data_IF_069491603653
#
_entry.id   IF_069491603653
#
_cell.length_a   1.000
_cell.length_b   1.000
_cell.length_c   1.000
_cell.angle_alpha   90.00
_cell.angle_beta   90.00
_cell.angle_gamma   90.00
#
_symmetry.space_group_name_H-M   'P 1'
#
loop_
_entity.id
_entity.type
_entity.pdbx_description
1 polymer ?
#
# COMPACT_ATOMS: atom_id res chain seq x y z
N UNK A 1 -12.95 22.25 8.19
CA UNK A 1 -11.55 22.20 8.31
C UNK A 1 -10.78 22.45 6.98
N UNK A 2 -9.51 23.40 7.27
CA UNK A 2 -8.74 23.43 5.94
C UNK A 2 -7.33 22.70 6.21
N UNK A 3 -7.39 21.85 5.04
CA UNK A 3 -6.88 20.15 5.18
C UNK A 3 -5.55 21.00 4.19
N UNK A 4 -4.50 20.65 4.28
CA UNK A 4 -3.49 20.96 2.96
C UNK A 4 -2.80 19.08 2.82
N UNK A 5 -2.94 18.48 1.77
CA UNK A 5 -2.38 17.55 1.10
C UNK A 5 -0.94 18.00 0.47
N UNK A 6 -0.03 17.11 0.92
CA UNK A 6 1.34 17.08 0.31
C UNK A 6 1.84 16.18 -0.33
N UNK A 7 1.14 15.83 -2.02
CA UNK A 7 2.15 14.35 -2.30
C UNK A 7 3.19 14.32 -3.46
N UNK A 8 3.97 13.79 -3.51
CA UNK A 8 5.29 13.53 -4.61
C UNK A 8 4.93 12.43 -5.24
N UNK A 9 4.40 12.74 -6.73
CA UNK A 9 3.79 11.82 -7.59
C UNK A 9 5.07 11.20 -8.36
N UNK A 10 4.63 10.06 -8.01
CA UNK A 10 5.40 8.78 -9.27
C UNK A 10 5.08 8.84 -10.63
N UNK A 11 6.24 8.82 -11.17
CA UNK A 11 6.16 8.89 -13.00
C UNK A 11 5.16 7.65 -13.25
N UNK A 12 4.82 6.46 -12.97
CA UNK A 12 3.42 5.40 -12.80
C UNK A 12 2.59 5.80 -11.42
N UNK A 13 1.47 6.29 -11.73
CA UNK A 13 0.51 5.95 -11.52
C UNK A 13 0.31 4.95 -10.48
N UNK A 14 0.46 4.67 -9.23
CA UNK A 14 -0.11 3.79 -8.18
C UNK A 14 -0.61 4.06 -6.95
N UNK A 15 -0.86 2.62 -6.16
CA UNK A 15 -2.01 2.71 -5.18
C UNK A 15 -1.89 3.43 -4.16
N UNK A 16 -0.47 4.48 -4.16
CA UNK A 16 -0.22 5.79 -3.12
C UNK A 16 -1.17 7.08 -4.30
N UNK A 17 -1.02 7.31 -5.03
CA UNK A 17 -1.70 8.62 -5.87
C UNK A 17 -3.53 8.43 -6.30
N UNK A 18 -3.70 6.79 -6.13
CA UNK A 18 -5.41 6.76 -6.23
C UNK A 18 -5.92 7.00 -4.83
N UNK A 19 -4.84 6.58 -3.66
CA UNK A 19 -5.33 6.89 -1.72
C UNK A 19 -5.03 8.24 -1.88
N UNK A 20 -4.31 9.23 -2.09
CA UNK A 20 -4.76 10.42 -2.11
C UNK A 20 -5.53 11.63 -3.00
N UNK A 21 -6.11 10.73 -4.19
CA UNK A 21 -7.12 10.87 -4.72
C UNK A 21 -8.39 11.05 -4.08
N UNK A 22 -8.98 9.27 -3.94
CA UNK A 22 -10.08 9.27 -2.87
C UNK A 22 -10.39 9.81 -2.09
N UNK A 23 -9.01 9.85 -0.91
CA UNK A 23 -9.27 10.49 0.54
C UNK A 23 -9.63 11.97 0.66
N UNK A 24 -8.68 12.83 -0.46
CA UNK A 24 -9.13 14.10 -0.77
C UNK A 24 -10.17 14.64 -1.49
N UNK A 25 -10.74 13.68 -2.37
CA UNK A 25 -11.88 13.72 -3.04
C UNK A 25 -13.18 13.72 -1.71
N UNK A 26 -12.73 12.37 -1.22
CA UNK A 26 -13.87 12.29 0.07
C UNK A 26 -13.92 13.22 1.08
N UNK A 27 -12.99 13.77 1.56
CA UNK A 27 -12.93 15.22 2.05
C UNK A 27 -13.48 16.72 1.73
N UNK A 28 -13.28 16.79 0.60
CA UNK A 28 -14.12 17.85 0.16
C UNK A 28 -15.40 18.07 -0.48
N UNK A 29 -16.04 16.59 -0.19
CA UNK A 29 -17.73 15.75 -0.90
C UNK A 29 -18.20 16.08 1.26
N UNK A 30 -17.61 15.89 2.08
CA UNK A 30 -17.92 15.92 3.64
C UNK A 30 -17.93 17.20 3.92
N UNK A 31 -17.43 18.42 2.68
CA UNK A 31 -17.49 19.88 3.35
C UNK A 31 -16.41 20.73 3.77
N UNK A 32 -15.21 19.86 3.84
CA UNK A 32 -13.97 20.37 3.88
C UNK A 32 -13.54 21.35 2.63
N UNK A 33 -12.31 22.17 3.32
CA UNK A 33 -11.45 23.26 1.90
C UNK A 33 -10.30 22.36 2.40
N UNK A 34 -10.17 21.32 0.97
CA UNK A 34 -8.92 20.87 1.12
C UNK A 34 -8.05 21.39 0.10
N UNK A 35 -6.87 21.98 0.11
CA UNK A 35 -5.51 21.59 -1.25
C UNK A 35 -4.74 20.24 -1.19
N UNK A 36 -4.33 20.43 -2.21
CA UNK A 36 -3.53 19.25 -3.13
C UNK A 36 -1.90 20.40 -3.56
N UNK A 37 -1.18 19.92 -2.65
CA UNK A 37 0.27 20.54 -3.37
C UNK A 37 0.92 19.41 -3.93
N UNK A 38 1.05 19.33 -5.07
CA UNK A 38 1.62 17.97 -5.55
C UNK A 38 3.10 18.39 -5.68
N UNK A 39 4.29 17.76 -5.58
CA UNK A 39 5.56 18.17 -5.97
C UNK A 39 5.91 16.44 -7.13
N UNK A 40 7.11 16.49 -8.04
CA UNK A 40 7.33 15.69 -8.68
C UNK A 40 8.80 15.37 -9.06
N UNK A 41 9.18 14.02 -9.50
CA UNK A 41 10.25 14.00 -9.26
C UNK A 41 11.20 14.16 -10.91
N UNK A 42 12.23 15.65 -10.51
CA UNK A 42 12.82 15.56 -12.42
C UNK A 42 13.90 14.54 -12.01
N UNK A 43 14.46 14.37 -13.59
CA UNK A 43 15.40 13.63 -13.79
C UNK A 43 16.17 15.03 -14.06
N UNK A 44 17.45 14.96 -13.12
CA UNK A 44 18.51 16.05 -13.43
C UNK A 44 19.32 15.19 -14.39
N UNK A 45 19.53 15.71 -15.45
CA UNK A 45 21.34 15.28 -16.33
C UNK A 45 22.20 15.46 -15.93
N UNK A 46 23.13 14.92 -16.00
CA UNK A 46 25.03 15.14 -15.77
C UNK A 46 25.08 14.51 -13.84
N UNK A 47 26.58 14.25 -13.44
CA UNK A 47 26.78 13.98 -12.59
C UNK A 47 26.72 15.26 -11.50
N UNK A 48 27.12 16.39 -12.05
CA UNK A 48 26.50 17.51 -10.28
C UNK A 48 25.27 17.48 -10.48
N UNK A 49 24.90 17.41 -11.29
CA UNK A 49 22.63 17.52 -10.88
C UNK A 49 22.44 16.12 -10.04
N UNK A 50 23.03 15.01 -10.37
CA UNK A 50 23.08 14.03 -9.12
C UNK A 50 23.43 14.51 -7.35
N UNK A 51 24.65 14.79 -7.58
CA UNK A 51 25.01 15.73 -6.15
C UNK A 51 23.95 16.07 -5.65
N UNK A 52 23.38 17.48 -6.21
CA UNK A 52 23.01 18.45 -5.61
C UNK A 52 21.32 18.13 -5.43
N UNK A 53 20.52 16.87 -6.40
CA UNK A 53 19.70 16.25 -6.14
C UNK A 53 20.16 15.76 -4.40
N UNK A 54 20.97 14.90 -4.59
CA UNK A 54 21.21 14.19 -2.91
C UNK A 54 20.84 14.99 -2.15
N UNK A 55 21.73 16.14 -2.03
CA UNK A 55 21.30 17.48 -0.70
C UNK A 55 20.42 17.68 -0.75
N UNK A 56 19.31 17.95 -1.67
CA UNK A 56 18.19 18.45 -1.25
C UNK A 56 17.17 17.33 -0.81
N UNK A 57 17.62 15.99 -1.01
CA UNK A 57 16.75 14.56 -0.85
C UNK A 57 16.46 14.65 0.29
N UNK A 58 17.65 15.20 1.15
CA UNK A 58 17.59 15.37 2.80
C UNK A 58 16.91 16.54 3.13
N UNK A 59 17.11 17.93 2.96
CA UNK A 59 16.90 18.97 3.00
C UNK A 59 16.97 20.42 1.49
N UNK A 60 15.72 20.40 1.36
CA UNK A 60 15.29 21.11 0.42
C UNK A 60 15.01 22.48 0.66
N UNK A 61 15.60 23.64 0.54
CA UNK A 61 15.08 24.86 1.45
C UNK A 61 13.63 25.55 0.15
N UNK A 62 13.85 25.05 -1.23
CA UNK A 62 12.70 25.21 -1.90
C UNK A 62 11.51 24.99 -1.49
N UNK A 63 11.59 23.67 -1.14
CA UNK A 63 9.97 22.51 -0.69
C UNK A 63 10.16 23.41 0.47
N UNK A 64 10.65 23.56 1.86
CA UNK A 64 10.48 24.34 2.86
C UNK A 64 9.96 25.84 2.45
N UNK A 65 10.48 26.49 1.51
CA UNK A 65 9.74 27.86 1.01
C UNK A 65 8.31 27.73 0.41
N UNK A 66 8.29 26.52 -0.53
CA UNK A 66 6.74 26.60 -1.40
C UNK A 66 5.97 25.64 -0.01
N UNK A 67 6.10 25.06 0.91
CA UNK A 67 5.04 24.79 1.43
C UNK A 67 4.71 25.64 2.93
N UNK A 68 5.77 26.73 2.78
CA UNK A 68 5.60 27.57 4.32
C UNK A 68 5.04 29.11 3.74
N UNK A 69 5.10 29.03 2.35
CA UNK A 69 4.10 30.08 2.20
C UNK A 69 2.99 29.57 1.45
N UNK A 70 2.35 28.30 1.06
CA UNK A 70 1.18 27.55 0.39
C UNK A 70 0.32 27.63 2.31
N UNK A 71 1.16 27.45 3.40
CA UNK A 71 0.80 27.83 4.63
C UNK A 71 0.78 28.61 5.30
N UNK A 72 0.86 29.71 4.90
CA UNK A 72 1.19 31.25 5.04
C UNK A 72 -0.58 31.63 4.15
N UNK A 73 -0.77 31.32 3.18
CA UNK A 73 -1.76 31.62 2.26
C UNK A 73 -2.96 31.29 2.40
N UNK A 74 -2.80 29.43 2.54
CA UNK A 74 -4.23 28.96 2.56
C UNK A 74 -4.54 28.98 4.48
N UNK A 75 -3.60 28.95 5.45
CA UNK A 75 -3.93 28.73 6.76
C UNK A 75 -4.60 27.46 7.17
N UNK A 76 -3.90 26.29 6.64
CA UNK A 76 -4.70 24.74 7.11
C UNK A 76 -4.68 24.69 8.42
N UNK A 77 -5.94 24.26 9.18
CA UNK A 77 -5.61 23.22 10.93
C UNK A 77 -4.54 22.24 10.61
N UNK A 78 -4.68 21.62 9.06
CA UNK A 78 -3.29 20.46 9.38
C UNK A 78 -2.83 19.96 8.31
N UNK A 79 -1.54 20.10 7.88
CA UNK A 79 -1.11 19.26 6.86
C UNK A 79 -0.91 17.61 7.03
N UNK A 80 -1.18 16.82 5.74
CA UNK A 80 -1.27 15.41 6.08
C UNK A 80 -0.51 15.25 4.03
N UNK A 81 0.66 14.51 4.74
CA UNK A 81 1.66 14.37 3.71
C UNK A 81 1.39 12.56 3.44
N UNK A 82 1.58 12.36 2.27
CA UNK A 82 1.20 10.98 1.63
C UNK A 82 2.65 10.26 1.42
N UNK A 83 3.21 11.23 0.81
CA UNK A 83 4.20 10.66 0.08
C UNK A 83 5.89 12.36 -0.09
N UNK A 84 6.64 12.01 0.28
CA UNK A 84 7.61 13.09 0.24
C UNK A 84 8.65 12.93 -0.63
N UNK A 85 9.29 11.85 -0.63
CA UNK A 85 10.42 10.80 -1.21
C UNK A 85 10.67 11.42 -3.15
N UNK A 86 10.92 12.04 -3.74
CA UNK A 86 12.29 12.69 -3.42
C UNK A 86 12.02 14.08 -2.99
N UNK A 87 11.53 14.81 -4.18
CA UNK A 87 11.14 16.26 -4.62
C UNK A 87 10.98 17.29 -3.15
N UNK A 88 9.72 16.34 -2.59
CA UNK A 88 9.21 17.54 -1.58
C UNK A 88 10.52 17.62 -0.48
N UNK A 89 11.08 16.57 0.00
CA UNK A 89 12.21 15.87 1.30
C UNK A 89 11.45 16.39 2.42
N UNK A 90 12.28 15.87 3.38
CA UNK A 90 11.57 16.17 4.82
C UNK A 90 11.57 17.36 5.26
N UNK A 91 12.11 18.41 4.23
CA UNK A 91 12.31 20.10 4.60
C UNK A 91 10.58 20.40 5.24
N UNK A 92 9.89 19.67 4.46
CA UNK A 92 8.18 20.20 4.05
C UNK A 92 8.09 20.34 5.86
N UNK A 93 8.25 19.02 6.83
CA UNK A 93 7.89 18.92 8.07
C UNK A 93 8.21 20.36 9.24
N UNK A 94 9.78 20.42 8.88
CA UNK A 94 10.22 21.48 9.49
C UNK A 94 9.47 22.75 9.21
N UNK A 95 9.04 23.12 7.47
CA UNK A 95 7.93 23.84 7.71
C UNK A 95 6.82 24.32 8.15
N UNK A 96 6.10 23.29 8.47
CA UNK A 96 4.87 23.01 9.24
C UNK A 96 4.92 23.00 10.37
N UNK A 97 6.14 22.78 11.20
CA UNK A 97 6.37 22.80 12.52
C UNK A 97 6.81 24.47 12.92
N UNK A 98 7.71 24.76 12.21
CA UNK A 98 7.17 26.37 12.04
C UNK A 98 6.45 27.31 12.29
N UNK A 99 5.81 26.84 11.00
CA UNK A 99 4.26 27.59 11.25
C UNK A 99 3.65 27.39 12.10
N UNK A 100 3.88 25.85 13.20
CA UNK A 100 3.19 25.58 14.09
C UNK A 100 1.87 25.14 13.36
N UNK A 101 2.02 24.52 12.69
CA UNK A 101 0.39 23.69 12.09
C UNK A 101 1.16 22.02 12.21
N UNK A 102 0.00 21.30 13.16
CA UNK A 102 0.23 19.74 13.23
C UNK A 102 0.51 19.38 11.74
N UNK A 103 1.42 18.44 11.95
CA UNK A 103 1.80 17.30 10.21
C UNK A 103 1.31 15.74 10.88
N UNK A 104 1.09 15.09 9.49
CA UNK A 104 0.55 13.85 9.84
C UNK A 104 1.29 13.33 8.47
N UNK A 105 1.66 12.24 8.81
CA UNK A 105 2.48 11.55 7.48
C UNK A 105 1.41 10.01 7.31
N UNK A 106 0.77 9.82 6.18
CA UNK A 106 0.77 7.96 5.78
C UNK A 106 1.62 7.71 5.44
N UNK A 107 1.82 6.47 5.87
CA UNK A 107 2.95 5.55 5.44
C UNK A 107 2.50 4.55 4.49
N UNK A 108 2.75 4.74 3.34
CA UNK A 108 2.54 3.43 2.15
C UNK A 108 3.11 2.57 2.35
N UNK A 109 4.27 2.16 2.22
CA UNK A 109 5.00 1.95 2.44
C UNK A 109 6.33 1.40 3.40
N UNK A 110 7.50 0.87 3.52
CA UNK A 110 8.61 0.59 4.85
C UNK A 110 9.64 1.01 3.89
N UNK A 111 9.30 2.56 3.50
CA UNK A 111 11.12 3.45 3.13
C UNK A 111 11.38 3.77 4.37
N UNK A 112 10.78 3.91 5.51
CA UNK A 112 12.20 4.65 6.74
C UNK A 112 12.49 3.78 7.14
N UNK A 113 12.26 2.48 7.33
CA UNK A 113 13.37 1.38 7.61
C UNK A 113 13.49 -0.05 6.79
N UNK A 114 13.49 0.34 5.29
CA UNK A 114 14.09 -0.40 4.41
C UNK A 114 14.48 0.31 3.13
N UNK A 115 15.35 0.64 2.12
CA UNK A 115 16.05 1.20 1.22
C UNK A 115 15.34 0.84 0.35
N UNK A 116 14.76 -0.33 -0.33
CA UNK A 116 13.59 -0.63 -1.16
C UNK A 116 12.57 -0.43 -0.94
N UNK A 117 12.12 -0.35 0.13
CA UNK A 117 10.47 0.19 0.82
C UNK A 117 9.64 -0.78 0.65
N UNK A 118 10.45 -2.23 0.35
CA UNK A 118 9.57 -3.22 0.29
C UNK A 118 9.34 -4.82 1.62
N UNK A 119 10.65 -4.30 2.06
CA UNK A 119 11.09 -5.85 3.38
C UNK A 119 11.40 -6.90 2.62
N UNK A 120 11.66 -6.94 0.71
CA UNK A 120 11.63 -7.63 0.02
C UNK A 120 13.45 -7.61 -0.42
N UNK A 121 13.87 -9.00 -0.55
CA UNK A 121 15.40 -9.12 -1.03
C UNK A 121 15.20 -10.77 -1.67
N UNK A 122 15.79 -10.69 -3.22
CA UNK A 122 15.95 -12.15 -3.68
C UNK A 122 14.78 -12.75 -3.70
N UNK A 123 13.43 -12.45 -3.88
CA UNK A 123 11.93 -12.93 -3.49
C UNK A 123 11.88 -13.37 -2.19
N UNK A 124 12.68 -12.98 -1.21
CA UNK A 124 11.83 -13.84 0.08
C UNK A 124 11.87 -12.43 1.25
N UNK A 125 10.94 -12.28 2.00
CA UNK A 125 10.84 -11.23 3.09
C UNK A 125 12.49 -10.98 3.78
N UNK A 126 12.50 -9.93 3.93
CA UNK A 126 13.98 -9.39 4.77
C UNK A 126 13.88 -8.23 5.67
N UNK A 127 13.83 -8.21 6.93
CA UNK A 127 14.06 -7.61 8.01
C UNK A 127 15.44 -7.18 8.27
N UNK A 128 16.35 -7.24 7.81
CA UNK A 128 17.79 -6.86 8.30
C UNK A 128 17.48 -5.02 8.37
N UNK A 129 17.55 -4.27 7.90
CA UNK A 129 17.27 -2.90 7.77
C UNK A 129 16.59 -2.22 9.54
N UNK A 130 15.44 -3.13 9.21
CA UNK A 130 14.50 -2.94 10.59
C UNK A 130 15.03 -2.01 11.61
N UNK A 131 15.69 -2.31 12.46
CA UNK A 131 16.22 -2.25 13.67
C UNK A 131 17.61 -1.44 13.56
N UNK A 132 18.14 -0.90 12.44
CA UNK A 132 19.69 -0.78 12.36
C UNK A 132 18.68 0.97 11.74
N UNK A 133 19.87 1.49 12.88
CA UNK A 133 20.15 3.23 12.28
C UNK A 133 20.90 3.38 10.76
N UNK A 134 21.80 2.53 10.84
CA UNK A 134 22.63 2.53 9.60
C UNK A 134 22.48 1.26 9.03
N UNK A 135 21.02 1.10 8.23
CA UNK A 135 21.45 -0.37 7.57
C UNK A 135 22.08 -0.53 6.63
N UNK A 136 23.44 -0.65 7.02
CA UNK A 136 24.73 -1.36 5.90
C UNK A 136 23.61 -2.59 5.24
N UNK A 137 22.96 -3.44 5.49
CA UNK A 137 22.65 -4.14 4.70
C UNK A 137 22.05 -3.95 3.05
N UNK A 138 21.42 -2.67 3.30
CA UNK A 138 20.67 -2.23 1.97
C UNK A 138 21.62 -1.99 1.12
N UNK A 139 22.62 -1.40 1.79
CA UNK A 139 24.01 -0.88 0.39
C UNK A 139 24.60 -1.95 -0.24
N UNK A 140 25.10 -3.42 1.01
CA UNK A 140 25.92 -4.04 0.69
C UNK A 140 25.08 -5.28 -0.79
N UNK A 141 23.56 -5.65 0.03
CA UNK A 141 23.00 -6.12 -1.15
C UNK A 141 22.25 -5.16 -2.31
N UNK A 142 22.64 -4.21 -2.64
CA UNK A 142 22.32 -3.16 -3.49
C UNK A 142 20.59 -2.73 -3.75
N UNK A 143 19.82 -2.93 -2.23
CA UNK A 143 18.49 -2.98 -2.58
C UNK A 143 17.72 -2.01 -3.51
N UNK A 144 18.50 -0.69 -3.43
CA UNK A 144 17.80 0.09 -4.39
C UNK A 144 18.14 0.05 -5.53
N UNK A 145 17.14 0.04 -7.17
CA UNK A 145 17.34 -0.39 -8.63
C UNK A 145 18.65 -0.94 -8.72
N UNK A 146 18.97 -1.92 -7.47
CA UNK A 146 20.54 -3.09 -7.83
C UNK A 146 21.51 -1.95 -8.17
N UNK A 147 21.69 -0.71 -7.43
CA UNK A 147 22.40 0.21 -7.47
C UNK A 147 23.02 0.70 -6.01
N UNK A 148 24.15 0.31 -5.45
CA UNK A 148 25.09 0.29 -4.11
C UNK A 148 25.59 1.50 -3.98
N UNK A 149 25.61 2.41 -4.87
CA UNK A 149 25.67 4.54 -4.97
C UNK A 149 24.09 4.45 -4.30
N UNK A 150 23.29 4.26 -4.86
CA UNK A 150 21.62 4.92 -4.75
C UNK A 150 21.08 4.65 -3.50
N UNK A 151 21.19 2.66 -3.28
CA UNK A 151 20.94 2.05 -1.96
C UNK A 151 22.43 3.03 -0.91
N UNK A 152 23.00 3.63 -1.08
CA UNK A 152 23.94 4.30 -0.06
C UNK A 152 23.32 5.95 0.64
N UNK A 153 22.75 5.95 -0.86
CA UNK A 153 22.15 7.55 -1.18
C UNK A 153 21.03 7.92 -0.05
N UNK A 154 19.78 6.69 -0.46
CA UNK A 154 18.84 6.38 0.40
C UNK A 154 19.43 6.53 1.65
N UNK A 155 20.01 5.08 1.77
CA UNK A 155 20.29 4.74 3.53
C UNK A 155 20.91 6.36 4.52
N UNK A 156 21.55 6.89 3.73
CA UNK A 156 22.35 7.56 4.20
C UNK A 156 21.37 9.18 4.13
N UNK A 157 20.02 9.32 3.78
CA UNK A 157 19.00 10.07 4.18
C UNK A 157 18.20 9.78 5.15
N UNK A 158 17.65 8.24 5.12
CA UNK A 158 16.86 7.77 6.18
C UNK A 158 17.42 7.87 7.30
N UNK A 159 18.58 7.39 7.08
CA UNK A 159 19.58 7.11 8.84
C UNK A 159 20.16 8.88 9.56
N UNK A 160 20.25 10.08 8.47
CA UNK A 160 20.25 11.22 9.04
C UNK A 160 19.23 11.82 9.49
N UNK A 161 17.77 11.42 8.87
CA UNK A 161 16.29 11.59 9.96
C UNK A 161 16.38 10.50 11.04
N UNK A 162 16.83 9.78 11.03
CA UNK A 162 16.18 8.74 12.25
C UNK A 162 17.36 9.46 13.38
N UNK A 163 18.58 10.01 12.70
CA UNK A 163 19.49 10.65 13.70
C UNK A 163 18.81 11.93 14.64
N UNK A 164 18.80 12.61 13.98
CA UNK A 164 18.02 13.77 14.33
C UNK A 164 16.76 14.20 14.98
N UNK A 165 16.27 12.80 15.04
CA UNK A 165 14.45 12.28 14.80
C UNK A 165 13.73 13.10 14.64
N UNK A 166 13.86 13.04 13.42
CA UNK A 166 12.75 14.11 12.40
C UNK A 166 11.00 13.52 12.56
N UNK A 167 10.90 12.39 12.48
CA UNK A 167 10.10 11.88 12.41
C UNK A 167 9.18 12.18 14.12
N UNK A 168 10.25 11.75 15.24
CA UNK A 168 8.98 12.24 16.19
C UNK A 168 8.97 13.45 16.64
N UNK A 169 10.34 14.19 15.96
CA UNK A 169 10.00 15.91 16.31
C UNK A 169 9.05 16.56 16.11
N UNK A 170 9.01 16.30 14.20
CA UNK A 170 8.37 17.09 13.52
C UNK A 170 7.05 16.77 12.76
N UNK A 171 6.72 15.10 13.45
CA UNK A 171 5.59 14.93 12.59
C UNK A 171 4.40 14.38 13.82
N UNK A 172 3.24 14.79 14.45
CA UNK A 172 2.59 14.91 14.95
C UNK A 172 1.79 13.03 15.32
N UNK A 173 1.18 12.82 13.85
CA UNK A 173 1.06 11.46 14.23
C UNK A 173 1.50 10.85 13.25
N UNK A 174 2.05 9.21 12.82
CA UNK A 174 2.79 8.59 11.98
C UNK A 174 1.00 7.71 11.54
N UNK A 175 0.57 7.74 10.33
CA UNK A 175 -0.61 6.98 9.92
C UNK A 175 0.31 5.50 9.45
N UNK A 176 -0.19 4.12 9.87
CA UNK A 176 0.01 2.85 8.85
C UNK A 176 -1.34 2.28 8.68
N UNK A 177 -1.05 1.52 7.82
CA UNK A 177 -2.48 0.84 6.92
C UNK A 177 -3.08 -0.21 7.96
N UNK A 178 -2.14 -1.40 8.45
CA UNK A 178 -2.42 -1.82 9.13
C UNK A 178 -1.80 -2.37 10.89
N UNK A 179 -2.13 -2.94 11.20
CA UNK A 179 -1.66 -3.58 12.73
C UNK A 179 -0.58 -4.23 12.61
N UNK A 180 -0.07 -5.05 11.47
CA UNK A 180 1.01 -5.78 10.77
C UNK A 180 1.83 -4.39 10.33
N UNK A 181 1.87 -3.57 9.41
CA UNK A 181 2.51 -2.46 9.47
C UNK A 181 2.71 -1.46 10.59
N UNK A 182 1.94 -1.69 11.57
CA UNK A 182 2.42 -0.94 13.09
C UNK A 182 3.45 -1.82 13.48
N UNK A 183 3.10 -3.23 14.08
CA UNK A 183 4.02 -3.89 14.19
C UNK A 183 5.07 -3.67 13.83
N UNK A 184 5.99 -3.43 12.57
CA UNK A 184 7.34 -3.24 11.82
C UNK A 184 7.88 -2.34 12.42
N UNK A 185 6.99 -1.06 12.66
CA UNK A 185 7.28 0.33 12.90
C UNK A 185 7.56 0.89 14.52
N UNK A 186 6.63 -0.12 15.11
CA UNK A 186 7.30 -0.45 17.14
C UNK A 186 8.57 -1.01 16.74
N UNK A 187 9.42 0.20 17.75
CA UNK A 187 10.23 -0.47 18.25
C UNK A 187 11.51 -0.69 17.22
N UNK A 188 11.32 -0.72 16.01
CA UNK A 188 12.31 0.16 14.68
C UNK A 188 13.09 1.00 15.41
N UNK A 189 13.89 1.59 13.97
CA UNK A 189 15.30 2.36 14.22
C UNK A 189 14.87 3.66 13.74
N UNK A 190 13.63 4.14 13.42
CA UNK A 190 12.75 5.51 13.33
C UNK A 190 12.42 6.07 14.90
N UNK A 191 12.75 5.65 16.23
CA UNK A 191 12.67 5.60 17.07
C UNK A 191 11.32 6.57 17.29
N UNK A 192 10.34 6.53 17.44
CA UNK A 192 9.00 7.17 17.75
C UNK A 192 8.38 6.23 18.72
N UNK A 193 7.74 7.14 18.85
CA UNK A 193 6.58 6.50 20.28
C UNK A 193 5.35 5.83 19.52
N UNK A 194 4.74 4.35 20.22
CA UNK A 194 3.96 4.11 19.81
C UNK A 194 2.61 4.53 19.27
N UNK A 195 2.40 5.67 20.75
CA UNK A 195 1.19 6.32 20.71
C UNK A 195 0.92 7.60 19.70
N UNK A 196 2.49 7.25 18.76
CA UNK A 196 2.23 8.41 17.50
C UNK A 196 1.65 7.54 16.62
N UNK A 197 1.98 6.20 16.42
CA UNK A 197 1.36 5.57 15.49
C UNK A 197 -0.28 5.02 14.96
N UNK A 198 -0.71 5.42 14.64
CA UNK A 198 -2.40 5.51 14.23
C UNK A 198 -2.59 4.67 13.22
N UNK A 199 -3.34 3.88 13.53
CA UNK A 199 -3.96 2.80 12.37
C UNK A 199 -4.67 3.55 11.44
N UNK A 200 -5.09 3.50 9.96
CA UNK A 200 -5.53 3.91 9.14
C UNK A 200 -5.83 3.19 8.04
N UNK A 201 -6.76 2.48 7.61
CA UNK A 201 -7.02 1.32 6.41
C UNK A 201 -6.93 2.35 5.18
N UNK A 202 -6.49 2.67 4.21
CA UNK A 202 -7.06 3.02 2.76
C UNK A 202 -8.59 2.40 2.74
N UNK A 203 -9.54 3.12 1.85
CA UNK A 203 -10.88 2.80 1.12
C UNK A 203 -11.22 2.67 -0.19
N UNK A 204 -12.34 2.31 -0.46
CA UNK A 204 -12.59 2.98 -1.74
C UNK A 204 -14.05 2.94 -2.08
N UNK A 205 -14.50 4.09 -2.86
CA UNK A 205 -15.94 3.56 -2.94
C UNK A 205 -16.72 2.54 -2.94
N UNK A 206 -18.12 2.46 -2.82
CA UNK A 206 -18.91 1.40 -2.94
C UNK A 206 -19.14 1.07 -4.52
N UNK A 207 -18.89 -0.14 -5.18
CA UNK A 207 -18.55 -0.28 -6.03
C UNK A 207 -20.22 -1.18 -6.49
N UNK A 208 -20.70 -1.45 -5.42
CA UNK A 208 -21.83 -2.61 -5.05
C UNK A 208 -21.45 -3.77 -4.49
N UNK A 209 -22.60 -4.85 -4.62
CA UNK A 209 -22.35 -6.51 -4.25
C UNK A 209 -22.18 -6.98 -5.40
N UNK A 210 -21.63 -8.13 -5.96
CA UNK A 210 -21.78 -8.52 -7.17
C UNK A 210 -22.90 -9.91 -7.55
N UNK A 211 -22.61 -10.91 -8.04
CA UNK A 211 -23.59 -11.71 -8.90
C UNK A 211 -24.23 -12.70 -7.54
N UNK A 212 -25.77 -12.54 -7.02
CA UNK A 212 -25.71 -14.01 -6.14
C UNK A 212 -25.24 -15.51 -6.64
N UNK A 213 -25.64 -15.43 -8.50
CA UNK A 213 -24.61 -16.69 -9.08
C UNK A 213 -23.17 -16.28 -9.33
N UNK A 214 -22.90 -16.94 -9.37
CA UNK A 214 -20.97 -16.41 -9.69
C UNK A 214 -21.09 -17.65 -10.65
N UNK A 215 -20.02 -16.53 -11.66
CA UNK A 215 -19.93 -17.75 -12.84
C UNK A 215 -18.35 -18.63 -11.86
N UNK A 216 -18.38 -19.63 -12.76
CA UNK A 216 -17.43 -21.21 -12.72
C UNK A 216 -15.70 -20.49 -12.99
N UNK A 217 -15.22 -19.74 -12.12
CA UNK A 217 -13.78 -19.25 -12.45
C UNK A 217 -13.36 -18.75 -10.72
N UNK A 218 -11.77 -18.82 -10.83
CA UNK A 218 -11.15 -17.91 -9.75
C UNK A 218 -10.29 -16.38 -10.56
N UNK A 219 -10.61 -15.69 -9.96
CA UNK A 219 -9.73 -14.53 -10.25
C UNK A 219 -8.35 -13.95 -9.84
N UNK A 220 -7.83 -13.22 -10.58
CA UNK A 220 -6.34 -13.12 -10.13
C UNK A 220 -6.15 -11.88 -10.70
N UNK A 221 -6.11 -10.49 -9.92
CA UNK A 221 -5.50 -9.15 -10.70
C UNK A 221 -4.40 -8.38 -9.74
N UNK A 222 -3.59 -8.26 -10.74
CA UNK A 222 -2.47 -7.83 -10.17
C UNK A 222 -0.99 -7.77 -11.90
N UNK A 223 -0.16 -7.30 -11.35
CA UNK A 223 0.80 -7.45 -12.28
C UNK A 223 1.78 -8.86 -12.40
N UNK A 224 1.99 -8.81 -13.14
CA UNK A 224 2.71 -10.41 -13.64
C UNK A 224 4.05 -10.66 -13.21
N UNK A 225 4.43 -11.10 -11.63
CA UNK A 225 5.62 -10.16 -11.30
C UNK A 225 6.10 -12.05 -10.30
N UNK A 226 7.37 -12.06 -10.32
CA UNK A 226 7.41 -12.97 -9.34
C UNK A 226 6.81 -12.59 -7.86
N UNK A 227 7.12 -11.62 -7.07
CA UNK A 227 6.97 -11.43 -5.48
C UNK A 227 5.27 -11.17 -5.89
N UNK A 228 4.20 -11.25 -6.82
CA UNK A 228 2.69 -11.55 -6.51
C UNK A 228 2.52 -13.01 -6.81
N UNK A 229 3.53 -13.85 -6.30
CA UNK A 229 3.32 -15.51 -6.42
C UNK A 229 2.66 -15.95 -8.11
N UNK A 230 3.12 -15.56 -9.16
CA UNK A 230 2.68 -15.70 -10.59
C UNK A 230 3.17 -17.53 -10.89
N UNK A 231 4.12 -17.62 -10.41
CA UNK A 231 4.76 -19.04 -10.32
C UNK A 231 4.10 -20.11 -9.07
N UNK A 232 3.19 -19.57 -8.47
CA UNK A 232 2.65 -20.70 -7.30
C UNK A 232 1.51 -20.58 -7.86
N UNK A 233 0.82 -19.78 -8.42
CA UNK A 233 -0.83 -19.66 -9.16
C UNK A 233 -0.66 -20.69 -10.43
N UNK A 234 0.56 -20.21 -11.03
CA UNK A 234 0.68 -21.06 -12.74
C UNK A 234 0.64 -22.84 -12.27
N UNK A 235 1.51 -23.06 -10.77
CA UNK A 235 1.73 -24.35 -10.67
C UNK A 235 0.64 -24.60 -9.83
N UNK A 236 -0.45 -24.11 -9.35
CA UNK A 236 -1.53 -24.33 -8.75
C UNK A 236 -2.36 -24.88 -9.74
N UNK A 237 -2.72 -24.27 -10.69
CA UNK A 237 -3.81 -24.63 -11.84
C UNK A 237 -3.51 -25.17 -12.52
N UNK A 238 -2.26 -25.63 -12.97
CA UNK A 238 -1.70 -26.69 -13.41
C UNK A 238 -2.08 -27.76 -13.51
N UNK A 239 -2.16 -28.16 -11.73
CA UNK A 239 -2.73 -29.26 -11.05
C UNK A 239 -4.17 -29.24 -10.81
N UNK A 240 -4.86 -28.45 -11.25
CA UNK A 240 -6.75 -28.17 -11.22
C UNK A 240 -7.42 -27.94 -12.39
N UNK A 241 -6.97 -28.97 -13.44
CA UNK A 241 -7.17 -28.69 -14.85
C UNK A 241 -8.59 -28.65 -15.09
N UNK A 242 -9.57 -28.63 -14.34
CA UNK A 242 -11.12 -28.75 -14.15
C UNK A 242 -11.26 -27.34 -13.78
N UNK A 243 -10.50 -26.30 -12.70
CA UNK A 243 -11.15 -25.07 -12.32
C UNK A 243 -10.13 -24.18 -13.06
N UNK A 244 -11.33 -23.35 -13.72
CA UNK A 244 -10.87 -21.74 -14.49
C UNK A 244 -10.40 -20.83 -13.31
N UNK A 245 -9.71 -20.17 -14.40
CA UNK A 245 -8.71 -19.11 -14.03
C UNK A 245 -8.50 -18.05 -14.76
N UNK A 246 -9.44 -17.02 -14.52
CA UNK A 246 -9.08 -15.44 -14.95
C UNK A 246 -7.85 -14.49 -14.43
N UNK A 247 -6.88 -14.32 -15.29
CA UNK A 247 -5.77 -13.37 -15.14
C UNK A 247 -6.10 -11.80 -15.46
N UNK A 248 -6.29 -10.85 -14.41
CA UNK A 248 -6.46 -8.92 -15.33
C UNK A 248 -4.86 -8.86 -14.82
N UNK A 249 -4.13 -8.18 -15.52
CA UNK A 249 -2.86 -7.83 -15.20
C UNK A 249 -1.82 -7.76 -16.58
N UNK A 250 -0.71 -7.36 -16.49
CA UNK A 250 0.21 -7.13 -17.18
C UNK A 250 1.60 -7.63 -16.89
N UNK A 251 2.28 -8.34 -18.00
CA UNK A 251 3.77 -8.35 -17.27
C UNK A 251 4.71 -7.12 -17.61
N UNK A 252 5.33 -6.52 -16.94
CA UNK A 252 5.78 -5.42 -17.46
C UNK A 252 7.08 -5.57 -18.24
N UNK A 253 7.57 -6.55 -17.90
CA UNK A 253 9.19 -6.56 -18.32
C UNK A 253 9.45 -7.96 -18.57
N UNK A 254 8.52 -9.09 -18.84
CA UNK A 254 8.71 -10.42 -19.60
C UNK A 254 7.70 -11.12 -20.14
N UNK A 255 7.74 -11.32 -21.59
CA UNK A 255 6.86 -12.12 -22.09
C UNK A 255 7.09 -14.36 -21.49
N UNK A 256 8.46 -14.40 -20.71
CA UNK A 256 8.47 -15.24 -20.24
C UNK A 256 7.70 -15.90 -19.21
N UNK A 257 6.75 -14.54 -18.25
CA UNK A 257 6.54 -14.91 -16.89
C UNK A 257 4.85 -15.66 -17.83
N UNK A 258 4.43 -14.45 -18.85
CA UNK A 258 3.29 -14.69 -19.73
C UNK A 258 3.56 -16.42 -20.51
N UNK A 259 4.61 -16.50 -20.86
CA UNK A 259 4.45 -18.63 -20.96
C UNK A 259 3.95 -19.48 -20.47
N UNK A 260 4.05 -19.10 -19.21
CA UNK A 260 3.75 -20.57 -18.23
C UNK A 260 2.73 -20.27 -18.29
N UNK A 261 1.63 -19.33 -18.26
CA UNK A 261 0.22 -19.57 -18.43
C UNK A 261 -0.82 -19.79 -19.47
N UNK A 262 0.31 -20.11 -20.61
CA UNK A 262 -0.24 -20.40 -21.80
C UNK A 262 -0.02 -21.32 -22.60
N UNK A 263 0.30 -22.53 -21.59
CA UNK A 263 0.09 -23.98 -22.01
C UNK A 263 -1.24 -24.67 -20.98
N UNK A 264 -2.00 -23.68 -20.95
CA UNK A 264 -2.58 -24.30 -19.48
C UNK A 264 -4.20 -23.67 -19.87
N UNK A 265 -4.44 -24.85 -20.53
CA UNK A 265 -6.42 -24.48 -21.11
C UNK A 265 -7.56 -23.88 -20.50
N UNK A 266 -7.32 -24.31 -18.91
CA UNK A 266 -7.98 -23.77 -17.54
C UNK A 266 -8.09 -22.31 -17.86
N UNK A 267 -6.76 -21.40 -17.96
CA UNK A 267 -6.05 -20.33 -17.52
C UNK A 267 -6.55 -19.39 -19.03
N UNK A 268 -7.25 -18.11 -18.26
CA UNK A 268 -7.60 -16.97 -19.37
C UNK A 268 -6.66 -15.65 -18.68
N UNK A 269 -6.09 -15.08 -20.02
CA UNK A 269 -5.21 -13.67 -19.70
C UNK A 269 -5.84 -12.72 -20.52
N UNK A 270 -6.60 -11.85 -20.01
CA UNK A 270 -7.10 -10.68 -20.35
C UNK A 270 -6.18 -9.46 -20.53
N UNK A 271 -5.13 -9.57 -19.79
CA UNK A 271 -4.61 -8.57 -20.15
C UNK A 271 -4.92 -7.06 -19.24
N UNK A 272 -4.15 -6.40 -19.04
CA UNK A 272 -4.70 -4.95 -18.13
C UNK A 272 -6.28 -4.65 -18.72
N UNK A 273 -7.14 -4.08 -17.90
CA UNK A 273 -7.94 -4.16 -17.91
C UNK A 273 -8.91 -2.28 -16.88
N UNK A 274 -9.37 -1.89 -17.13
CA UNK A 274 -9.45 -0.35 -16.21
C UNK A 274 -10.37 -0.92 -15.12
N UNK A 275 -10.94 0.01 -14.25
CA UNK A 275 -11.36 -0.51 -12.70
C UNK A 275 -12.71 -1.27 -13.16
N UNK A 276 -13.22 -0.42 -13.74
CA UNK A 276 -14.44 -1.10 -14.02
C UNK A 276 -14.79 -2.53 -14.40
N UNK A 277 -13.83 -2.68 -15.55
CA UNK A 277 -13.64 -3.94 -15.98
C UNK A 277 -13.31 -5.19 -15.41
N UNK A 278 -12.42 -4.35 -14.19
CA UNK A 278 -11.66 -5.74 -12.73
C UNK A 278 -13.33 -5.50 -12.50
N UNK A 279 -14.25 -4.95 -11.95
CA UNK A 279 -14.92 -5.13 -10.64
C UNK A 279 -15.72 -5.78 -11.35
N UNK A 280 -16.37 -5.77 -12.57
CA UNK A 280 -16.95 -6.83 -13.58
C UNK A 280 -16.96 -8.40 -13.14
N UNK A 281 -15.56 -8.67 -13.30
CA UNK A 281 -15.11 -9.90 -13.23
C UNK A 281 -15.13 -10.44 -11.89
N UNK A 282 -14.30 -9.37 -10.54
CA UNK A 282 -14.70 -9.69 -9.40
C UNK A 282 -16.36 -9.45 -8.39
N UNK A 283 -17.40 -9.18 -9.58
CA UNK A 283 -18.58 -9.51 -9.12
C UNK A 283 -19.10 -10.92 -9.53
N UNK A 284 -18.36 -11.70 -10.49
CA UNK A 284 -19.13 -12.28 -11.20
C UNK A 284 -18.20 -13.80 -10.86
N UNK A 285 -16.97 -13.82 -10.22
CA UNK A 285 -16.23 -15.20 -9.87
C UNK A 285 -16.18 -15.53 -8.86
N UNK A 286 -16.10 -16.73 -8.12
CA UNK A 286 -16.00 -17.66 -7.03
C UNK A 286 -15.34 -16.89 -5.73
N UNK A 287 -14.19 -16.64 -5.94
CA UNK A 287 -13.18 -15.85 -5.32
C UNK A 287 -12.01 -15.32 -5.89
N UNK A 288 -11.23 -14.36 -5.06
CA UNK A 288 -10.19 -14.04 -5.19
C UNK A 288 -9.15 -14.71 -4.94
N UNK A 289 -7.50 -15.04 -6.14
CA UNK A 289 -6.45 -15.44 -5.58
C UNK A 289 -5.51 -14.58 -5.47
N UNK A 290 -4.83 -14.62 -4.37
CA UNK A 290 -3.82 -13.65 -3.93
C UNK A 290 -3.01 -14.04 -3.21
N UNK A 291 -1.76 -14.61 -4.23
CA UNK A 291 -0.71 -15.26 -3.98
C UNK A 291 0.72 -14.32 -3.50
N UNK A 292 0.45 -13.77 -3.32
CA UNK A 292 1.82 -12.08 -2.82
C UNK A 292 2.55 -13.16 -2.19
N UNK A 293 3.88 -13.34 -2.55
CA UNK A 293 5.41 -13.77 -1.35
C UNK A 293 5.87 -13.03 -0.76
N UNK A 294 5.38 -11.42 -0.57
CA UNK A 294 5.99 -10.50 -0.06
C UNK A 294 5.19 -10.01 0.85
N UNK A 295 5.78 -8.75 1.65
CA UNK A 295 4.76 -8.06 2.38
C UNK A 295 4.13 -6.63 1.73
N UNK A 296 2.44 -7.00 1.52
CA UNK A 296 2.14 -5.79 1.04
C UNK A 296 1.92 -5.00 1.93
N UNK A 297 1.47 -3.75 1.66
CA UNK A 297 1.68 -2.34 2.25
C UNK A 297 -0.03 -2.74 2.99
N UNK A 298 -1.29 -2.52 1.71
CA UNK A 298 -2.84 -2.81 2.05
C UNK A 298 -3.29 -2.68 0.76
N UNK A 299 -3.48 -4.07 0.13
CA UNK A 299 -3.99 -4.23 -1.22
C UNK A 299 -5.02 -3.48 -1.77
N UNK A 300 -5.32 -2.89 -2.36
CA UNK A 300 -7.01 -2.47 -2.48
C UNK A 300 -7.72 -3.39 -3.13
N UNK A 301 -6.95 -4.23 -4.16
CA UNK A 301 -7.86 -5.47 -4.83
C UNK A 301 -8.50 -6.54 -3.85
N UNK A 302 -7.87 -6.29 -2.71
CA UNK A 302 -8.54 -7.12 -1.59
C UNK A 302 -10.04 -7.06 -0.68
N UNK A 303 -9.66 -5.09 -0.72
CA UNK A 303 -10.55 -4.26 -0.60
C UNK A 303 -11.69 -4.49 -1.67
N UNK A 304 -11.31 -4.74 -3.04
CA UNK A 304 -12.75 -4.75 -3.68
C UNK A 304 -13.23 -5.81 -3.79
N UNK A 305 -11.99 -6.54 -3.46
CA UNK A 305 -13.17 -8.13 -3.77
C UNK A 305 -14.33 -8.22 -2.33
N UNK A 306 -13.79 -7.98 -1.05
CA UNK A 306 -14.76 -7.98 -0.31
C UNK A 306 -15.46 -6.97 -0.32
N UNK A 307 -16.10 -5.67 -1.04
CA UNK A 307 -16.72 -4.26 -1.42
C UNK A 307 -17.60 -5.08 -2.03
N UNK A 308 -17.36 -6.29 -2.95
CA UNK A 308 -18.23 -7.12 -4.27
C UNK A 308 -18.61 -8.39 -3.76
N UNK A 309 -18.37 -8.45 -1.81
CA UNK A 309 -18.74 -9.81 -1.64
C UNK A 309 -17.98 -11.13 -1.69
N UNK A 310 -17.03 -10.59 -2.23
CA UNK A 310 -15.91 -11.82 -2.90
C UNK A 310 -14.93 -12.32 -1.89
N UNK A 311 -15.17 -13.08 -1.59
CA UNK A 311 -14.04 -14.40 -0.75
C UNK A 311 -12.35 -13.83 -1.25
N UNK A 312 -11.59 -14.20 -0.42
CA UNK A 312 -10.20 -14.02 -1.01
C UNK A 312 -9.25 -15.46 -0.20
N UNK A 313 -8.67 -16.07 -1.40
CA UNK A 313 -7.57 -16.99 -0.81
C UNK A 313 -6.55 -16.50 -1.08
N UNK A 314 -6.03 -16.20 -0.09
CA UNK A 314 -4.15 -15.72 0.24
C UNK A 314 -3.62 -16.02 0.93
N UNK A 315 -2.08 -15.52 0.60
CA UNK A 315 -0.81 -15.82 1.27
C UNK A 315 -1.45 -15.64 2.83
N UNK A 316 -0.78 -16.47 4.14
CA UNK A 316 -0.73 -16.06 5.23
C UNK A 316 0.48 -15.39 5.59
N UNK A 317 0.31 -14.04 5.42
CA UNK A 317 2.05 -12.98 5.06
C UNK A 317 1.81 -11.69 5.21
N UNK A 318 1.92 -11.30 6.63
CA UNK A 318 2.12 -9.49 6.86
C UNK A 318 0.31 -8.59 6.46
N UNK A 319 -0.08 -8.23 5.86
CA UNK A 319 -1.21 -7.53 5.88
C UNK A 319 -2.21 -8.22 5.17
N UNK A 320 -2.24 -9.46 4.04
CA UNK A 320 -3.08 -10.21 3.80
C UNK A 320 -3.75 -11.50 5.01
N UNK A 321 -2.40 -11.75 6.18
CA UNK A 321 -2.96 -12.64 7.48
C UNK A 321 -3.72 -11.93 8.34
N UNK A 322 -3.78 -10.31 8.14
CA UNK A 322 -4.93 -9.52 8.69
C UNK A 322 -5.90 -9.21 8.77
N UNK A 323 -6.24 -9.20 7.14
CA UNK A 323 -7.34 -8.68 6.14
C UNK A 323 -8.27 -10.12 5.98
N UNK A 324 -7.70 -11.48 5.73
CA UNK A 324 -8.33 -12.83 5.65
C UNK A 324 -8.54 -13.26 6.67
N UNK A 325 -9.78 -13.18 7.26
CA UNK A 325 -9.99 -14.08 8.48
C UNK A 325 -10.48 -15.48 7.88
N UNK A 326 -9.55 -16.59 8.41
CA UNK A 326 -9.84 -17.93 7.65
C UNK A 326 -10.80 -18.65 8.14
N UNK A 327 -11.43 -19.07 6.62
CA UNK A 327 -13.09 -19.61 6.62
C UNK A 327 -14.17 -18.73 7.05
N UNK A 328 -13.81 -17.12 7.44
CA UNK A 328 -14.80 -16.27 7.62
C UNK A 328 -15.07 -15.14 6.19
N UNK A 329 -14.63 -14.64 5.65
CA UNK A 329 -14.34 -13.79 4.91
C UNK A 329 -13.64 -14.73 3.36
N UNK A 330 -12.13 -15.66 3.97
CA UNK A 330 -11.65 -16.00 2.83
C UNK A 330 -11.45 -17.37 3.24
N UNK A 331 -9.68 -17.63 2.98
CA UNK A 331 -8.69 -18.67 3.25
C UNK A 331 -7.39 -18.30 2.73
N UNK A 332 -6.76 -18.73 4.26
CA UNK A 332 -5.38 -18.63 4.32
C UNK A 332 -4.24 -19.79 4.00
N UNK A 333 -3.33 -19.71 3.07
CA UNK A 333 -2.36 -20.50 2.94
C UNK A 333 -1.11 -20.60 3.03
N UNK A 334 -0.60 -21.04 3.24
CA UNK A 334 1.37 -20.92 3.25
C UNK A 334 1.95 -20.38 1.91
N UNK A 335 3.01 -19.27 1.90
CA UNK A 335 3.26 -18.50 1.14
C UNK A 335 4.14 -18.97 0.27
N UNK A 336 3.90 -18.94 -0.91
CA UNK A 336 4.96 -19.86 -1.78
C UNK A 336 4.76 -21.51 -2.11
N UNK A 337 3.46 -21.47 -1.38
CA UNK A 337 3.41 -23.42 -0.91
C UNK A 337 1.99 -23.57 -2.26
N UNK A 338 1.97 -24.27 -3.33
CA UNK A 338 1.27 -24.62 -3.97
C UNK A 338 0.32 -25.45 -3.75
N UNK A 339 0.71 -26.32 -3.34
CA UNK A 339 0.31 -27.78 -2.52
C UNK A 339 -1.26 -27.37 -1.71
N UNK A 340 -0.95 -26.45 -0.47
CA UNK A 340 -1.46 -25.71 0.06
C UNK A 340 -2.73 -25.05 -0.42
N UNK A 341 -2.31 -23.88 -1.42
CA UNK A 341 -2.99 -22.81 -2.26
C UNK A 341 -4.28 -24.40 -2.78
N UNK A 342 -3.57 -25.32 -3.66
CA UNK A 342 -4.42 -26.54 -4.63
C UNK A 342 -5.57 -26.92 -3.01
N UNK A 343 -5.09 -27.61 -1.99
CA UNK A 343 -5.93 -27.80 -0.74
C UNK A 343 -7.01 -26.97 -0.16
N UNK A 344 -6.81 -25.14 -0.03
CA UNK A 344 -7.42 -24.22 0.10
C UNK A 344 -8.42 -23.71 -1.04
N UNK A 345 -8.17 -24.37 -2.28
CA UNK A 345 -9.29 -24.40 -3.55
C UNK A 345 -10.16 -25.23 -3.01
N UNK A 346 -9.76 -26.08 -3.18
CA UNK A 346 -10.90 -27.55 -2.62
C UNK A 346 -11.28 -27.45 -1.20
N UNK A 347 -11.34 -26.77 -0.50
CA UNK A 347 -11.65 -26.82 0.75
C UNK A 347 -12.68 -25.67 0.34
N UNK A 348 -12.36 -24.41 -0.27
CA UNK A 348 -13.83 -23.86 -0.82
C UNK A 348 -14.53 -24.19 -1.85
N UNK A 349 -14.28 -25.11 -2.38
CA UNK A 349 -15.01 -25.89 -3.29
C UNK A 349 -15.74 -26.64 -2.97
N UNK A 350 -15.62 -27.65 -1.82
CA UNK A 350 -16.40 -28.40 -1.01
C UNK A 350 -17.43 -27.74 0.11
N UNK A 351 -17.01 -26.44 0.33
CA UNK A 351 -17.81 -25.54 1.60
C UNK A 351 -19.17 -25.91 1.16
N UNK A 352 -20.12 -26.07 1.66
CA UNK A 352 -21.29 -26.04 1.35
C UNK A 352 -22.18 -24.51 1.01
N UNK A 353 -22.85 -24.72 -0.22
CA UNK A 353 -23.93 -23.49 -0.53
C UNK A 353 -24.37 -22.46 0.88
N UNK A 354 -25.06 -23.06 1.62
CA UNK A 354 -25.25 -22.14 2.57
C UNK A 354 -23.90 -21.41 3.25
N UNK A 355 -22.41 -22.35 3.72
CA UNK A 355 -21.78 -21.72 4.25
C UNK A 355 -20.90 -20.55 3.20
N UNK A 356 -20.65 -21.29 2.26
CA UNK A 356 -20.56 -20.10 1.24
C UNK A 356 -20.77 -19.03 0.80
N UNK A 357 -22.37 -18.77 0.80
CA UNK A 357 -22.77 -17.85 1.13
C UNK A 357 -22.67 -16.74 2.36
N UNK A 358 -22.46 -17.48 3.39
CA UNK A 358 -21.71 -16.75 4.59
C UNK A 358 -20.51 -16.51 4.12
N UNK A 359 -19.71 -17.12 3.42
CA UNK A 359 -18.47 -16.50 3.28
C UNK A 359 -18.82 -15.08 2.31
N UNK A 360 -19.40 -14.60 1.26
CA UNK A 360 -19.66 -14.17 0.62
C UNK A 360 -20.37 -12.59 1.39
N UNK A 361 -21.08 -12.56 2.09
CA UNK A 361 -21.75 -11.93 3.24
C UNK A 361 -20.58 -11.29 4.01
N UNK A 362 -19.61 -11.94 4.59
CA UNK A 362 -18.41 -11.89 5.47
C UNK A 362 -17.58 -11.01 4.55
N UNK A 363 -17.72 -11.37 3.67
CA UNK A 363 -16.63 -9.90 2.54
C UNK A 363 -17.01 -9.21 2.82
N UNK A 364 -18.59 -8.81 2.68
CA UNK A 364 -19.24 -7.77 2.11
C UNK A 364 -19.08 -7.11 3.88
N UNK A 365 -19.57 -7.87 4.49
CA UNK A 365 -19.47 -7.25 5.72
C UNK A 365 -18.15 -6.53 6.63
N UNK A 366 -17.11 -7.12 6.22
CA UNK A 366 -15.24 -6.74 6.59
C UNK A 366 -15.46 -5.75 5.80
N UNK A 367 -15.87 -5.13 4.43
CA UNK A 367 -15.66 -4.02 4.29
C UNK A 367 -16.18 -2.95 4.49
N UNK A 368 -17.49 -3.34 4.58
CA UNK A 368 -18.47 -1.97 5.31
C UNK A 368 -18.45 -1.73 6.71
N UNK A 369 -17.55 -2.82 7.28
CA UNK A 369 -17.00 -2.02 8.64
C UNK A 369 -15.89 -1.60 8.92
N UNK A 370 -14.99 -1.79 7.62
CA UNK A 370 -13.24 -1.21 7.53
C UNK A 370 -13.18 -0.37 6.65
N UNK A 371 -13.43 -0.62 5.60
CA UNK A 371 -13.35 -0.03 4.66
C UNK A 371 -14.07 1.10 3.67
N UNK A 372 -15.01 1.05 4.14
CA UNK A 372 -15.83 1.82 3.80
C UNK A 372 -15.77 3.53 4.01
N UNK A 373 -16.30 4.45 2.80
CA UNK A 373 -15.53 5.48 2.91
C UNK A 373 -15.99 6.42 4.10
N UNK A 374 -17.52 6.18 4.69
CA UNK A 374 -18.11 6.90 6.34
C UNK A 374 -16.75 5.81 7.03
N UNK A 375 -16.19 4.94 7.66
CA UNK A 375 -15.64 4.43 8.26
C UNK A 375 -14.38 4.98 8.12
N UNK A 376 -13.75 5.35 6.39
CA UNK A 376 -12.75 6.18 6.88
C UNK A 376 -12.58 7.79 7.54
N UNK A 377 -13.78 8.44 6.78
CA UNK A 377 -13.91 10.03 7.00
C UNK A 377 -14.27 9.93 8.32
N UNK A 378 -14.35 9.13 9.54
CA UNK A 378 -15.10 9.05 10.68
C UNK A 378 -13.52 8.90 11.50
N UNK A 379 -12.68 8.05 11.26
CA UNK A 379 -11.64 7.47 11.58
C UNK A 379 -10.58 8.69 11.10
N UNK A 380 -10.62 9.43 10.27
CA UNK A 380 -9.67 10.74 9.93
C UNK A 380 -9.28 11.48 10.40
N UNK A 381 -11.07 12.02 10.77
CA UNK A 381 -11.51 12.88 11.63
C UNK A 381 -11.09 12.91 13.03
N UNK A 382 -11.50 11.96 13.26
CA UNK A 382 -10.66 12.17 15.03
C UNK A 382 -9.41 11.74 15.14
N UNK A 383 -8.99 11.54 14.11
CA UNK A 383 -7.24 12.08 14.18
C UNK A 383 -7.02 13.22 14.19
N UNK A 384 -7.38 14.05 12.99
CA UNK A 384 -7.22 15.32 12.91
C UNK A 384 -7.45 16.03 14.11
N UNK A 385 -8.70 15.83 14.18
CA UNK A 385 -9.45 16.91 15.78
C UNK A 385 -8.44 16.65 17.07
N UNK A 386 -7.93 15.13 17.31
CA UNK A 386 -6.67 15.15 18.07
C UNK A 386 -5.71 15.57 18.37
N UNK A 387 -5.10 16.01 16.87
CA UNK A 387 -3.84 16.70 16.81
C UNK A 387 -3.60 18.00 16.39
N UNK A 388 -5.05 18.67 16.21
CA UNK A 388 -5.34 20.01 16.51
C UNK A 388 -5.53 20.24 17.74
N UNK A 389 -6.34 19.64 18.64
CA UNK A 389 -6.78 19.80 20.21
C UNK A 389 -5.08 19.59 20.85
N UNK A 390 -3.99 19.12 20.66
CA UNK A 390 -3.10 18.28 21.09
C UNK A 390 -2.21 19.68 20.80
N UNK A 391 -2.27 20.46 20.03
CA UNK A 391 -1.43 22.08 19.27
C UNK A 391 -2.11 22.81 20.52
N UNK A 392 -3.47 22.63 20.66
CA UNK A 392 -3.57 24.42 21.25
C UNK A 392 -3.22 24.26 23.20
N UNK A 393 -2.56 23.11 23.18
CA UNK A 393 -1.75 23.35 24.88
C UNK A 393 0.03 23.13 25.01
#
# INVERSE_FOLDING_TARGET
MRILFIHNRYQQPGGEDVAVELESQLLKDKGHDVRVLFFQNSNPEGSVGKITKGMRAIYDRNSYRVVKNEIEVFRPDVVHVHNFFYAASPSIFYAAKKMNVPAVLTLHNYRLICANALLLRHGKVCELCVNNLLPLAGIRYRCYHNSMAESAFVTFVTSTHKLIRTWDKNISRLIVLTQFAKSRFVGSSIRVDEQKLFIKPNFIPDPGLGETNREDFFLFVGRLSYEKGIDVLANAFAGLPTQKLVIIGDAADSQAEMARFLDNSNITLKGRLNKDGVLAYMKRCKALIFPSTWYEGLPFVIIEAFATGTPVIASRLGSMAELVNDKLNGFLFEPGNVTDLQQKIHLFLQTERQDRNALYENARTTYVQNFSPEKHYQTILTLYETVIAEKRF
#
